data_IF_779784486850
#
_entry.id   IF_779784486850
#
_cell.length_a   1.000
_cell.length_b   1.000
_cell.length_c   1.000
_cell.angle_alpha   90.00
_cell.angle_beta   90.00
_cell.angle_gamma   90.00
#
_symmetry.space_group_name_H-M   'P 1'
#
loop_
_entity.id
_entity.type
_entity.pdbx_description
1 polymer ?
#
# COMPACT_ATOMS: atom_id res chain seq x y z
N UNK A 1 45.85 12.43 11.28
CA UNK A 1 44.65 13.88 11.06
C UNK A 1 43.68 13.64 10.29
N UNK A 2 42.15 13.14 10.63
CA UNK A 2 41.32 13.19 10.29
C UNK A 2 40.80 12.23 8.88
N UNK A 3 40.55 11.21 8.44
CA UNK A 3 39.63 10.53 7.69
C UNK A 3 38.28 10.86 8.35
N UNK A 4 37.67 12.34 7.59
CA UNK A 4 36.19 12.42 7.81
C UNK A 4 35.59 11.55 6.68
N UNK A 5 35.08 10.58 7.11
CA UNK A 5 34.24 9.23 6.49
C UNK A 5 32.71 10.51 6.39
N UNK A 6 32.40 11.15 5.95
CA UNK A 6 30.70 11.41 5.42
C UNK A 6 30.00 10.05 5.16
N UNK A 7 29.43 9.18 6.50
CA UNK A 7 28.30 8.64 6.11
C UNK A 7 27.32 9.23 5.44
N UNK A 8 26.86 9.08 4.51
CA UNK A 8 25.66 9.10 3.73
C UNK A 8 24.55 8.02 3.97
N UNK A 9 23.53 8.42 4.74
CA UNK A 9 22.74 7.46 4.86
C UNK A 9 22.07 7.41 3.86
N UNK A 10 22.23 6.11 2.65
CA UNK A 10 21.66 5.72 1.76
C UNK A 10 20.08 5.13 2.53
N UNK A 11 19.15 6.59 2.34
CA UNK A 11 17.22 5.93 2.35
C UNK A 11 17.20 5.13 1.33
N UNK A 12 16.48 3.90 1.68
CA UNK A 12 15.79 2.76 0.76
C UNK A 12 15.05 3.83 -0.56
N UNK A 13 14.96 4.07 -1.69
CA UNK A 13 13.99 4.28 -2.74
C UNK A 13 12.71 4.33 -2.07
N UNK A 14 11.64 5.37 -2.12
CA UNK A 14 10.03 5.30 -1.76
C UNK A 14 9.53 3.87 -2.77
N UNK A 15 8.81 2.95 -1.53
CA UNK A 15 8.43 2.09 -2.67
C UNK A 15 7.15 2.68 -3.24
N UNK A 16 7.38 3.02 -4.91
CA UNK A 16 6.27 3.87 -5.87
C UNK A 16 6.26 2.99 -6.43
N UNK A 17 5.12 1.81 -6.93
CA UNK A 17 4.58 1.79 -8.26
C UNK A 17 4.04 3.07 -8.94
N UNK A 18 4.30 2.42 -10.14
CA UNK A 18 4.25 4.24 -10.87
C UNK A 18 2.06 4.10 -11.19
N UNK A 19 1.69 4.81 -9.86
CA UNK A 19 0.48 5.08 -10.01
C UNK A 19 -0.59 5.39 -11.29
N UNK A 20 -1.42 4.76 -11.92
CA UNK A 20 -1.91 5.19 -13.39
C UNK A 20 -2.37 6.69 -13.18
N UNK A 21 -2.24 7.69 -14.14
CA UNK A 21 -2.20 8.92 -14.36
C UNK A 21 -3.67 9.56 -13.97
N UNK A 22 -4.82 8.48 -14.39
CA UNK A 22 -6.36 8.78 -14.07
C UNK A 22 -6.40 8.48 -12.94
N UNK A 23 -5.71 7.90 -12.09
CA UNK A 23 -5.97 7.32 -10.60
C UNK A 23 -5.32 8.73 -9.80
N UNK A 24 -3.90 9.10 -10.02
CA UNK A 24 -3.57 10.22 -9.18
C UNK A 24 -4.37 11.17 -8.73
N UNK A 25 -5.13 12.15 -9.42
CA UNK A 25 -6.11 13.39 -9.22
C UNK A 25 -7.23 12.79 -8.45
N UNK A 26 -7.43 11.56 -8.72
CA UNK A 26 -8.98 11.03 -7.68
C UNK A 26 -8.56 10.84 -6.44
N UNK A 27 -6.95 10.27 -6.33
CA UNK A 27 -6.54 9.78 -4.96
C UNK A 27 -6.21 11.53 -4.49
N UNK A 28 -5.77 12.54 -5.50
CA UNK A 28 -5.43 13.64 -4.57
C UNK A 28 -6.51 14.36 -3.97
N UNK A 29 -7.90 14.24 -4.60
CA UNK A 29 -8.99 15.18 -4.35
C UNK A 29 -9.73 14.37 -3.38
N UNK A 30 -9.11 13.40 -2.64
CA UNK A 30 -9.70 12.52 -1.54
C UNK A 30 -9.10 12.56 -0.67
N UNK A 31 -7.60 12.78 -0.62
CA UNK A 31 -7.21 12.94 0.58
C UNK A 31 -6.71 14.57 0.86
N UNK A 32 -7.11 15.62 -0.21
CA UNK A 32 -7.04 16.78 0.08
C UNK A 32 -5.42 17.27 -0.60
N UNK A 33 -5.07 18.58 -1.04
CA UNK A 33 -3.47 18.64 -1.98
C UNK A 33 -2.16 18.68 -0.79
N UNK A 34 -2.29 18.51 0.58
CA UNK A 34 -1.16 18.40 1.59
C UNK A 34 -0.92 17.09 1.77
N UNK A 35 -1.57 16.12 0.86
CA UNK A 35 -0.71 14.80 1.70
C UNK A 35 0.11 14.37 0.78
N UNK A 36 1.27 13.58 0.44
CA UNK A 36 2.56 12.71 0.14
C UNK A 36 2.08 11.76 0.39
N UNK A 37 1.82 10.85 -1.27
CA UNK A 37 2.13 9.49 -1.02
C UNK A 37 3.24 8.56 -0.55
N UNK A 38 3.20 8.04 0.41
CA UNK A 38 4.80 7.60 0.83
C UNK A 38 4.83 6.14 0.39
N UNK A 39 3.52 5.38 0.21
CA UNK A 39 4.04 3.99 -0.31
C UNK A 39 2.75 4.00 -1.57
N UNK A 40 3.03 3.33 -2.55
CA UNK A 40 2.11 3.01 -3.64
C UNK A 40 2.35 1.52 -4.31
N UNK A 41 1.79 0.51 -3.79
CA UNK A 41 1.81 -0.34 -4.21
C UNK A 41 1.00 -1.40 -5.40
N UNK A 42 1.10 -2.32 -6.32
CA UNK A 42 -0.51 -2.87 -7.48
C UNK A 42 -0.30 -4.37 -7.37
N UNK A 43 -1.27 -4.27 -6.79
CA UNK A 43 -1.33 -6.02 -6.84
C UNK A 43 -1.45 -6.93 -8.10
N UNK A 44 -1.67 -7.84 -8.27
CA UNK A 44 -1.56 -8.93 -9.61
C UNK A 44 -2.58 -10.07 -9.13
N UNK A 45 -3.35 -9.84 -8.02
CA UNK A 45 -4.75 -10.54 -8.16
C UNK A 45 -5.46 -9.59 -7.25
N UNK A 46 -7.19 -9.73 -7.80
CA UNK A 46 -8.42 -8.61 -7.33
C UNK A 46 -9.09 -9.67 -6.36
N UNK A 47 -9.91 -8.77 -5.39
CA UNK A 47 -10.74 -9.51 -4.26
C UNK A 47 -11.09 -10.85 -4.73
N UNK A 48 -11.41 -11.10 -6.43
CA UNK A 48 -12.31 -12.38 -6.44
C UNK A 48 -11.07 -13.46 -6.96
N UNK A 49 -9.78 -13.15 -6.90
CA UNK A 49 -8.84 -14.38 -7.40
C UNK A 49 -8.51 -14.21 -8.73
N UNK A 50 -9.19 -13.40 -9.75
CA UNK A 50 -8.67 -13.12 -10.89
C UNK A 50 -7.37 -12.31 -11.08
N UNK A 51 -6.54 -12.51 -12.17
CA UNK A 51 -5.02 -11.27 -12.12
C UNK A 51 -6.06 -10.06 -12.75
N UNK A 52 -5.28 -8.86 -12.11
CA UNK A 52 -5.69 -7.55 -12.30
C UNK A 52 -4.92 -6.99 -11.33
N UNK A 53 -5.21 -5.76 -11.11
CA UNK A 53 -4.61 -4.08 -10.88
C UNK A 53 -5.23 -3.43 -10.08
N UNK A 54 -5.18 -3.85 -8.66
CA UNK A 54 -5.83 -2.44 -7.21
C UNK A 54 -4.61 -2.41 -6.62
N UNK A 55 -4.55 -1.06 -6.53
CA UNK A 55 -4.02 -0.53 -5.80
C UNK A 55 -4.08 -0.33 -3.78
N UNK A 56 -2.74 -0.07 -3.44
CA UNK A 56 -2.72 0.39 -1.66
C UNK A 56 -1.41 1.62 -1.69
N UNK A 57 -2.29 2.02 -1.62
CA UNK A 57 -1.75 3.53 -1.37
C UNK A 57 -1.46 3.81 0.38
N UNK A 58 -0.15 4.54 0.73
CA UNK A 58 0.06 5.66 2.11
C UNK A 58 0.45 6.77 2.04
N UNK A 59 -0.73 7.35 3.22
CA UNK A 59 -0.01 8.71 3.32
C UNK A 59 0.68 8.74 4.52
N UNK A 60 1.35 9.81 4.83
CA UNK A 60 1.38 9.87 6.58
C UNK A 60 -0.02 9.97 7.24
N UNK A 61 -1.24 9.58 6.96
CA UNK A 61 -1.92 10.05 8.27
C UNK A 61 -2.96 8.90 7.56
N UNK A 62 -3.48 8.35 6.14
CA UNK A 62 -3.95 6.91 5.80
C UNK A 62 -3.55 6.04 4.89
N UNK A 63 -4.59 4.77 4.75
CA UNK A 63 -4.20 3.76 4.12
C UNK A 63 -5.33 3.67 3.23
N UNK A 64 -5.45 3.60 1.93
CA UNK A 64 -6.32 3.63 1.06
C UNK A 64 -5.99 2.79 0.10
N UNK A 65 -6.99 1.99 0.02
CA UNK A 65 -7.45 0.76 -1.14
C UNK A 65 -8.55 1.35 -2.61
N UNK A 66 -7.65 1.49 -3.67
CA UNK A 66 -8.16 1.75 -4.75
C UNK A 66 -8.66 0.32 -5.57
N UNK A 67 -9.73 0.17 -5.76
CA UNK A 67 -10.39 -1.15 -6.16
C UNK A 67 -11.27 -1.67 -7.27
N UNK A 68 -11.17 -2.20 -8.15
CA UNK A 68 -11.71 -1.89 -9.67
C UNK A 68 -13.11 -2.42 -9.06
N UNK A 69 -12.75 -3.88 -8.85
CA UNK A 69 -13.93 -4.75 -8.09
C UNK A 69 -15.11 -4.84 -9.33
N UNK A 70 -14.77 -5.38 -10.49
CA UNK A 70 -15.55 -5.30 -11.94
C UNK A 70 -15.99 -4.32 -12.51
N UNK A 71 -15.85 -2.73 -12.13
CA UNK A 71 -16.19 -1.81 -12.40
C UNK A 71 -15.22 -1.42 -13.26
N UNK A 72 -15.65 0.14 -14.49
CA UNK A 72 -14.46 0.91 -15.18
C UNK A 72 -13.53 1.68 -14.37
N UNK A 73 -13.79 1.94 -13.13
CA UNK A 73 -12.95 2.73 -12.45
C UNK A 73 -12.81 2.23 -11.04
N UNK A 74 -11.55 2.83 -10.24
CA UNK A 74 -11.76 2.05 -9.03
C UNK A 74 -12.50 3.10 -8.33
N UNK A 75 -12.63 2.13 -6.95
CA UNK A 75 -13.00 2.43 -5.91
C UNK A 75 -12.36 3.22 -5.14
N UNK A 76 -12.45 3.94 -4.27
CA UNK A 76 -11.38 4.30 -3.68
C UNK A 76 -12.21 4.33 -1.50
N UNK A 77 -11.52 3.84 -0.83
CA UNK A 77 -11.56 3.26 0.29
C UNK A 77 -10.00 3.59 1.50
N UNK A 78 -10.57 4.64 2.48
CA UNK A 78 -9.07 4.67 2.99
C UNK A 78 -9.56 4.62 4.59
N UNK A 79 -8.91 4.22 5.30
CA UNK A 79 -8.91 3.93 7.07
C UNK A 79 -7.27 4.72 7.09
N UNK A 80 -8.34 5.55 8.23
CA UNK A 80 -6.71 6.40 9.22
C UNK A 80 -6.12 5.69 9.48
N UNK A 81 -4.96 5.74 9.42
CA UNK A 81 -3.42 5.07 9.93
C UNK A 81 -3.57 4.94 11.66
N UNK A 82 -3.93 6.26 12.32
CA UNK A 82 -4.71 6.15 13.94
C UNK A 82 -5.32 4.94 14.19
N UNK A 83 -6.19 4.59 13.14
CA UNK A 83 -7.32 3.43 13.83
C UNK A 83 -6.77 2.44 13.01
N UNK A 84 -5.37 2.37 12.87
CA UNK A 84 -4.97 0.65 12.37
C UNK A 84 -4.13 0.04 13.49
N UNK A 85 -4.71 -1.19 14.18
CA UNK A 85 -3.73 -1.46 15.55
C UNK A 85 -2.58 -2.62 14.53
N UNK A 86 -2.85 -3.37 14.09
CA UNK A 86 -1.49 -4.13 13.08
C UNK A 86 -2.07 -4.23 11.56
N UNK A 87 -1.01 -3.94 10.76
CA UNK A 87 -0.47 -4.77 9.72
C UNK A 87 -0.39 -6.47 9.54
N UNK A 88 -0.97 -7.44 9.00
CA UNK A 88 -0.44 -8.41 8.91
C UNK A 88 -0.84 -9.12 7.27
N UNK A 89 0.38 -10.41 7.13
CA UNK A 89 0.45 -10.79 5.89
C UNK A 89 -0.01 -12.16 6.07
N UNK A 90 -1.01 -12.77 5.54
CA UNK A 90 -1.60 -13.65 5.64
C UNK A 90 -0.98 -14.98 4.19
N UNK A 91 -0.07 -15.67 4.81
CA UNK A 91 0.17 -16.63 3.43
C UNK A 91 -0.75 -17.46 3.28
N UNK A 92 -1.38 -17.84 1.82
CA UNK A 92 -2.17 -18.93 1.52
C UNK A 92 -1.47 -20.16 0.80
N UNK A 93 -1.85 -20.93 0.21
CA UNK A 93 -1.29 -21.97 -1.00
C UNK A 93 -1.90 -20.98 -2.15
N UNK A 94 -1.12 -20.57 -3.01
CA UNK A 94 -1.27 -19.91 -4.43
C UNK A 94 -0.76 -18.57 -4.02
N UNK A 95 -1.58 -17.75 -3.17
CA UNK A 95 -1.41 -16.09 -3.29
C UNK A 95 -1.37 -15.97 -1.46
N UNK A 96 -1.23 -14.64 -1.58
CA UNK A 96 -1.00 -13.87 -0.03
C UNK A 96 -2.26 -12.95 -0.04
N UNK A 97 -2.46 -12.14 1.23
CA UNK A 97 -3.64 -11.69 1.66
C UNK A 97 -2.84 -10.37 2.38
N UNK A 98 -2.53 -9.11 2.46
CA UNK A 98 -2.25 -8.04 3.24
C UNK A 98 -4.02 -7.77 3.95
N UNK A 99 -3.81 -7.91 5.30
CA UNK A 99 -5.13 -7.30 6.50
C UNK A 99 -4.18 -6.21 7.55
N UNK A 100 -5.42 -5.69 7.63
CA UNK A 100 -5.40 -4.78 8.92
C UNK A 100 -6.74 -5.08 9.51
N UNK A 101 -5.80 -4.68 11.19
CA UNK A 101 -6.46 -5.15 12.18
C UNK A 101 -7.36 -3.42 12.70
N UNK A 102 -8.50 -2.99 12.66
CA UNK A 102 -8.85 -1.80 13.36
C UNK A 102 -9.33 -2.61 14.55
N UNK A 103 -10.02 -1.60 15.29
CA UNK A 103 -10.67 -1.62 16.92
C UNK A 103 -12.60 -2.49 16.77
N UNK A 104 -12.10 -2.73 15.85
CA UNK A 104 -13.98 -3.23 15.57
C UNK A 104 -13.51 -4.45 14.49
N UNK A 105 -12.51 -4.69 13.78
CA UNK A 105 -12.78 -5.53 12.28
C UNK A 105 -11.44 -5.64 11.75
N UNK A 106 -11.64 -6.49 11.08
CA UNK A 106 -10.19 -6.79 10.37
C UNK A 106 -10.79 -6.77 8.82
N UNK A 107 -9.45 -5.79 8.29
CA UNK A 107 -9.93 -5.85 6.61
C UNK A 107 -9.24 -6.17 5.61
N UNK A 108 -9.27 -7.12 4.67
CA UNK A 108 -8.55 -7.45 3.71
C UNK A 108 -8.33 -5.66 2.59
N UNK A 109 -6.97 -5.28 2.81
CA UNK A 109 -6.99 -4.28 2.09
C UNK A 109 -5.71 -4.64 0.65
N UNK A 110 -5.24 -5.59 0.41
CA UNK A 110 -4.56 -6.44 -0.75
C UNK A 110 -4.27 -8.01 -1.04
N UNK A 111 -4.79 -8.42 -2.48
CA UNK A 111 -4.51 -9.66 -2.52
C UNK A 111 -3.49 -10.20 -3.48
N UNK A 112 -2.40 -10.88 -2.91
CA UNK A 112 -1.67 -11.01 -4.46
C UNK A 112 -0.84 -12.04 -4.60
N UNK A 113 -0.29 -12.44 -5.91
CA UNK A 113 0.41 -13.74 -5.84
C UNK A 113 1.78 -13.69 -5.00
N UNK A 114 2.11 -15.20 -5.01
CA UNK A 114 3.74 -15.21 -4.21
C UNK A 114 4.55 -14.74 -4.84
N UNK A 115 4.46 -13.85 -6.06
CA UNK A 115 5.66 -12.89 -7.28
C UNK A 115 5.84 -12.10 -6.75
N UNK A 116 4.42 -11.33 -6.06
CA UNK A 116 4.44 -9.49 -5.36
C UNK A 116 5.09 -10.03 -4.09
N UNK A 117 5.34 -11.14 -3.24
CA UNK A 117 5.86 -11.14 -1.57
C UNK A 117 6.46 -10.26 -1.06
N UNK A 118 7.64 -10.32 -1.47
CA UNK A 118 8.76 -8.95 -1.34
C UNK A 118 8.10 -7.73 -1.43
N UNK A 119 7.37 -6.95 -2.59
CA UNK A 119 7.21 -5.98 -2.36
C UNK A 119 6.39 -5.72 -1.24
N UNK A 120 5.28 -6.59 -0.76
CA UNK A 120 4.33 -6.39 -0.19
C UNK A 120 4.92 -6.70 1.18
N UNK A 121 5.81 -7.69 1.25
CA UNK A 121 6.31 -6.84 3.01
C UNK A 121 7.48 -5.73 3.17
N UNK A 122 7.90 -5.45 1.86
CA UNK A 122 8.20 -4.11 1.80
C UNK A 122 7.00 -3.00 2.17
N UNK A 123 6.45 -3.11 2.03
CA UNK A 123 5.19 -2.16 2.02
C UNK A 123 4.25 -2.20 3.59
N UNK A 124 4.61 -3.57 4.00
CA UNK A 124 4.19 -3.88 5.66
C UNK A 124 5.39 -3.18 6.24
N UNK A 125 6.08 -3.28 6.08
CA UNK A 125 7.03 -2.17 7.08
C UNK A 125 7.16 -1.57 6.47
N UNK A 126 6.94 -0.57 5.35
CA UNK A 126 6.84 0.94 5.32
C UNK A 126 5.89 1.99 6.54
N UNK A 127 4.69 0.79 5.59
CA UNK A 127 3.22 1.17 6.73
C UNK A 127 3.55 1.01 8.04
N UNK A 128 4.01 0.64 8.73
CA UNK A 128 4.46 0.24 10.21
C UNK A 128 5.75 1.60 10.49
N UNK A 129 5.95 1.99 9.44
CA UNK A 129 7.12 3.44 10.47
C UNK A 129 6.10 5.06 10.11
N UNK A 130 4.59 4.65 9.48
CA UNK A 130 3.97 5.80 9.51
C UNK A 130 3.02 5.97 10.41
#
# INVERSE_FOLDING_TARGET
>A
MDASSKSSVESDPPLIDQVPVELEPRIKEFFGDTEEIKVAVSTDLLENGNYGQDWLIATASQLIMARLNGALEHDLQAIPLKDIETVDIRVFHGNNVMKVRTHDRGIEVARYSKAATEKFFDAKSEIDFL
#
